data_IF_378327040016
#
_entry.id   IF_378327040016
#
_cell.length_a   1.000
_cell.length_b   1.000
_cell.length_c   1.000
_cell.angle_alpha   90.00
_cell.angle_beta   90.00
_cell.angle_gamma   90.00
#
_symmetry.space_group_name_H-M   'P 1'
#
loop_
_entity.id
_entity.type
_entity.pdbx_description
1 polymer ?
#
# COMPACT_ATOMS: atom_id res chain seq x y z
N UNK A 1 -22.33 -0.46 0.87
CA UNK A 1 -21.80 -0.34 2.88
C UNK A 1 -21.45 0.68 2.98
N UNK A 2 -22.01 1.36 3.66
CA UNK A 2 -21.07 2.47 4.36
C UNK A 2 -20.23 2.45 5.38
N UNK A 3 -18.86 3.57 4.80
CA UNK A 3 -18.12 3.04 5.75
C UNK A 3 -18.19 3.39 7.21
N UNK A 4 -17.71 2.85 8.10
CA UNK A 4 -17.10 3.38 9.29
C UNK A 4 -16.66 4.88 9.24
N UNK A 5 -17.49 5.30 9.63
CA UNK A 5 -16.77 6.83 10.27
C UNK A 5 -15.30 7.13 11.42
N UNK A 6 -15.41 5.74 12.26
CA UNK A 6 -14.12 5.83 13.24
C UNK A 6 -12.90 5.26 12.18
N UNK A 7 -13.22 4.49 11.03
CA UNK A 7 -12.06 3.37 10.56
C UNK A 7 -11.54 4.60 9.45
N UNK A 8 -12.78 5.52 8.56
CA UNK A 8 -12.36 6.17 7.97
C UNK A 8 -11.61 7.09 8.31
N UNK A 9 -11.74 7.68 9.86
CA UNK A 9 -10.70 8.72 10.51
C UNK A 9 -9.50 8.26 10.69
N UNK A 10 -9.20 7.34 11.17
CA UNK A 10 -8.43 6.70 11.13
C UNK A 10 -7.19 6.60 10.04
N UNK A 11 -8.23 5.95 8.80
CA UNK A 11 -7.58 6.14 7.95
C UNK A 11 -6.82 7.34 7.02
N UNK A 12 -8.09 8.10 7.27
CA UNK A 12 -7.26 9.70 7.10
C UNK A 12 -6.10 10.46 7.86
N UNK A 13 -5.97 9.93 9.24
CA UNK A 13 -4.53 10.52 9.74
C UNK A 13 -3.60 9.33 9.59
N UNK A 14 -3.75 8.15 9.67
CA UNK A 14 -2.21 7.03 8.69
C UNK A 14 -1.96 7.60 7.48
N UNK A 15 -2.84 7.79 7.23
CA UNK A 15 -2.47 8.49 5.41
C UNK A 15 -1.67 9.99 5.63
N UNK A 16 -1.88 10.74 6.65
CA UNK A 16 -1.21 11.83 6.33
C UNK A 16 -1.94 12.52 5.87
N UNK A 17 -3.27 12.72 5.57
CA UNK A 17 -4.20 13.72 4.41
C UNK A 17 -4.90 14.27 5.20
N UNK A 18 -4.46 14.57 6.57
CA UNK A 18 -5.85 15.69 7.06
C UNK A 18 -5.86 16.71 7.18
N UNK A 19 -5.21 17.19 6.36
CA UNK A 19 -5.04 18.97 5.69
C UNK A 19 -5.37 18.97 3.84
N UNK A 20 -5.39 17.62 3.29
CA UNK A 20 -5.48 17.52 2.34
C UNK A 20 -6.83 17.12 1.50
N UNK A 21 -7.55 16.37 2.74
CA UNK A 21 -8.80 15.76 2.17
C UNK A 21 -10.04 16.71 1.26
N UNK A 22 -9.72 18.17 1.13
CA UNK A 22 -10.43 18.66 -0.30
C UNK A 22 -9.65 19.31 -0.66
N UNK A 23 -8.62 18.85 -1.14
CA UNK A 23 -7.69 18.95 -2.36
C UNK A 23 -7.90 18.19 -3.56
N UNK A 24 -7.73 18.87 -4.92
CA UNK A 24 -8.52 18.02 -5.99
C UNK A 24 -7.12 17.12 -5.96
N UNK A 25 -7.61 16.12 -6.80
CA UNK A 25 -6.44 15.10 -7.35
C UNK A 25 -5.14 15.92 -7.62
N UNK A 26 -4.99 16.44 -9.14
CA UNK A 26 -4.11 17.26 -8.94
C UNK A 26 -3.51 18.40 -8.17
N UNK A 27 -3.95 18.43 -7.28
CA UNK A 27 -3.07 19.44 -6.62
C UNK A 27 -1.89 18.58 -5.47
N UNK A 28 -2.28 17.26 -5.69
CA UNK A 28 -1.36 16.40 -4.99
C UNK A 28 -0.04 16.10 -5.44
N UNK A 29 0.80 15.59 -4.71
CA UNK A 29 2.32 14.72 -5.15
C UNK A 29 1.93 13.54 -5.91
N UNK A 30 3.20 13.06 -6.43
CA UNK A 30 3.03 11.49 -6.87
C UNK A 30 2.40 10.45 -5.88
N UNK A 31 3.48 10.92 -4.48
CA UNK A 31 3.11 10.20 -3.21
C UNK A 31 1.73 10.14 -2.60
N UNK A 32 1.25 11.47 -2.42
CA UNK A 32 -0.32 11.78 -1.83
C UNK A 32 -1.04 11.47 -2.77
N UNK A 33 -1.05 11.32 -3.92
CA UNK A 33 -2.05 10.72 -4.99
C UNK A 33 -2.14 9.03 -4.65
N UNK A 34 -0.72 8.44 -4.09
CA UNK A 34 -0.73 7.09 -4.51
C UNK A 34 -1.65 6.45 -2.67
N UNK A 35 -1.13 7.65 -1.56
CA UNK A 35 -1.55 7.39 -0.46
C UNK A 35 -3.62 7.22 -0.65
N UNK A 36 -3.97 8.33 -1.22
CA UNK A 36 -5.56 8.28 -1.68
C UNK A 36 -5.51 7.78 -2.40
N UNK A 37 -5.16 6.42 -3.50
CA UNK A 37 -5.32 5.28 -4.06
C UNK A 37 -5.42 4.47 -3.46
N UNK A 38 -4.58 4.24 -2.25
CA UNK A 38 -4.67 3.20 -1.23
C UNK A 38 -5.78 3.29 -0.33
N UNK A 39 -5.84 4.41 0.33
CA UNK A 39 -6.88 4.77 1.58
C UNK A 39 -8.75 4.46 0.46
N UNK A 40 -8.54 4.81 -0.56
CA UNK A 40 -10.14 4.31 -1.25
C UNK A 40 -9.94 2.50 -1.16
N UNK A 41 -8.81 2.43 -1.40
CA UNK A 41 -9.23 0.42 -1.49
C UNK A 41 -9.53 0.08 -0.23
N UNK A 42 -8.48 0.74 1.13
CA UNK A 42 -9.03 0.96 2.14
C UNK A 42 -10.08 0.61 2.76
N UNK A 43 -11.04 1.49 2.19
CA UNK A 43 -12.24 2.02 2.97
C UNK A 43 -13.33 0.93 2.88
N UNK A 44 -12.99 -0.17 2.36
CA UNK A 44 -13.90 -1.48 2.11
C UNK A 44 -13.49 -2.33 2.93
N UNK A 45 -12.26 -2.06 3.71
CA UNK A 45 -12.11 -3.05 4.38
C UNK A 45 -11.66 -4.27 3.81
N UNK A 46 -10.86 -4.64 2.62
CA UNK A 46 -10.71 -5.46 1.88
C UNK A 46 -10.16 -6.38 2.68
N UNK A 47 -10.42 -7.97 2.25
CA UNK A 47 -9.43 -9.04 3.25
C UNK A 47 -8.43 -9.00 2.30
N UNK A 48 -8.41 -8.54 0.97
CA UNK A 48 -6.97 -9.08 0.09
C UNK A 48 -6.77 -7.51 -0.43
N UNK A 49 -5.86 -6.88 -0.14
CA UNK A 49 -4.99 -5.94 -1.00
C UNK A 49 -4.22 -5.92 -2.06
N UNK A 50 -4.28 -5.62 -3.51
CA UNK A 50 -3.59 -5.78 -4.50
C UNK A 50 -2.92 -4.78 -4.57
N UNK A 51 -1.58 -4.74 -4.65
CA UNK A 51 -0.40 -3.31 -4.87
C UNK A 51 0.60 -3.86 -5.67
N UNK A 52 0.27 -3.14 -6.92
CA UNK A 52 0.68 -3.57 -8.42
C UNK A 52 1.78 -2.60 -8.44
N UNK A 53 3.17 -2.38 -8.63
CA UNK A 53 4.07 -1.93 -8.49
C UNK A 53 3.60 -0.68 -7.75
N UNK A 54 3.43 -0.33 -6.60
CA UNK A 54 3.11 0.60 -5.78
C UNK A 54 4.11 1.84 -5.55
N UNK A 55 4.87 2.00 -5.86
CA UNK A 55 6.27 2.77 -5.73
C UNK A 55 7.32 2.90 -6.53
N UNK A 56 6.10 2.67 -8.23
CA UNK A 56 6.51 2.65 -9.43
C UNK A 56 6.51 4.48 -9.66
N UNK A 57 7.64 4.77 -10.22
CA UNK A 57 7.74 6.36 -10.59
C UNK A 57 7.61 7.55 -8.84
N UNK A 58 7.88 6.88 -8.01
CA UNK A 58 7.62 8.19 -6.93
C UNK A 58 9.26 7.35 -6.42
N UNK A 59 9.75 8.96 -5.83
CA UNK A 59 11.14 9.16 -5.15
C UNK A 59 11.39 8.27 -4.19
N UNK A 60 12.58 8.11 -3.04
CA UNK A 60 12.97 7.04 -2.46
C UNK A 60 12.13 7.35 -1.30
N UNK A 61 11.84 9.01 -0.77
CA UNK A 61 10.88 8.77 0.51
C UNK A 61 9.43 8.79 0.28
N UNK A 62 8.98 8.95 -0.71
CA UNK A 62 7.68 8.38 -1.12
C UNK A 62 7.50 7.15 -1.27
N UNK A 63 8.11 6.54 -1.96
CA UNK A 63 8.54 5.21 -1.83
C UNK A 63 8.43 4.23 -0.34
N UNK A 64 8.97 4.88 0.75
CA UNK A 64 9.56 4.56 1.93
C UNK A 64 8.63 4.63 2.32
N UNK A 65 7.69 5.51 2.26
CA UNK A 65 6.15 5.96 3.34
C UNK A 65 5.26 5.21 2.78
N UNK A 66 5.24 5.00 1.58
CA UNK A 66 4.00 4.11 1.12
C UNK A 66 4.35 2.52 1.15
N UNK A 67 5.35 1.82 1.28
CA UNK A 67 5.82 0.69 2.07
C UNK A 67 5.20 0.72 3.34
N UNK A 68 5.52 1.65 4.47
CA UNK A 68 5.70 2.13 5.39
C UNK A 68 4.38 1.53 5.95
N UNK A 69 3.04 2.39 5.24
CA UNK A 69 1.66 2.81 5.21
C UNK A 69 1.11 0.90 4.80
N UNK A 70 1.85 0.63 3.85
CA UNK A 70 1.33 -1.25 3.31
C UNK A 70 1.58 -2.08 4.63
N UNK A 71 2.49 -1.71 5.45
CA UNK A 71 3.41 -2.73 6.61
C UNK A 71 2.49 -2.03 7.47
N UNK A 72 1.84 -0.68 7.79
CA UNK A 72 1.05 -0.72 8.90
C UNK A 72 -0.54 -0.80 8.66
N UNK A 73 -1.14 -1.17 7.56
CA UNK A 73 -2.39 -1.40 7.05
C UNK A 73 -2.67 -3.04 7.21
N UNK A 74 -1.34 -4.30 7.11
CA UNK A 74 -1.30 -5.25 7.12
C UNK A 74 -0.93 -6.07 8.97
N UNK A 75 -0.06 -4.61 9.82
CA UNK A 75 -0.53 -5.51 11.35
C UNK A 75 -1.72 -4.31 11.91
N UNK A 76 -2.58 -3.72 11.26
CA UNK A 76 -3.39 -2.68 11.99
C UNK A 76 -4.44 -3.31 12.06
N UNK A 77 -5.16 -2.90 10.32
CA UNK A 77 -6.17 -3.71 9.82
C UNK A 77 -5.43 -4.90 9.46
N UNK A 78 -4.92 -5.54 9.60
CA UNK A 78 -4.99 -7.59 9.53
C UNK A 78 -5.63 -7.77 8.11
N UNK A 79 -4.99 -6.78 7.17
CA UNK A 79 -5.07 -7.14 5.90
C UNK A 79 -4.23 -7.56 4.68
N UNK A 80 -4.38 -8.94 4.39
CA UNK A 80 -3.16 -9.80 3.28
C UNK A 80 -2.84 -9.19 2.28
N UNK A 81 -2.01 -8.46 2.12
CA UNK A 81 -0.94 -7.59 1.12
C UNK A 81 -0.24 -8.43 0.03
N UNK A 82 -0.61 -8.29 -1.32
CA UNK A 82 -0.32 -8.89 -2.42
C UNK A 82 0.61 -7.78 -2.69
N UNK A 83 2.21 -7.55 -2.83
CA UNK A 83 2.70 -6.21 -3.58
C UNK A 83 3.24 -7.46 -4.49
N UNK A 84 3.47 -6.46 -5.83
CA UNK A 84 3.94 -6.91 -7.18
C UNK A 84 4.69 -5.82 -7.44
N UNK A 85 6.48 -6.38 -7.57
CA UNK A 85 7.54 -5.95 -7.67
C UNK A 85 7.97 -6.67 -8.56
N UNK A 86 9.18 -5.63 -9.67
CA UNK A 86 10.42 -6.20 -10.08
C UNK A 86 11.98 -5.46 -9.40
N UNK A 87 11.18 -5.09 -7.85
CA UNK A 87 12.65 -4.61 -7.19
C UNK A 87 12.80 -5.21 -6.34
N UNK A 88 13.86 -6.33 -5.84
CA UNK A 88 13.92 -7.21 -4.88
C UNK A 88 13.95 -6.73 -3.74
N UNK A 89 14.53 -5.17 -3.29
CA UNK A 89 14.56 -4.66 -1.93
C UNK A 89 13.22 -4.64 -1.82
N UNK A 90 12.62 -4.05 -2.62
CA UNK A 90 10.95 -3.73 -2.10
C UNK A 90 10.57 -4.71 -1.62
N UNK A 91 10.98 -5.84 -2.37
CA UNK A 91 10.16 -7.32 -1.64
C UNK A 91 10.62 -7.99 -0.30
N UNK A 92 11.89 -7.54 -0.30
CA UNK A 92 12.20 -7.66 1.51
C UNK A 92 11.53 -7.12 2.51
N UNK A 93 10.65 -6.44 2.12
CA UNK A 93 9.49 -5.86 3.09
C UNK A 93 8.49 -6.98 3.49
N UNK A 94 8.27 -7.75 2.78
CA UNK A 94 7.27 -8.93 2.92
C UNK A 94 7.59 -10.18 3.77
N UNK A 95 6.47 -10.59 4.07
CA UNK A 95 6.67 -11.88 4.89
C UNK A 95 7.06 -13.37 4.12
N UNK A 96 6.87 -12.37 3.13
CA UNK A 96 7.07 -14.30 1.93
C UNK A 96 7.19 -13.75 0.91
N UNK A 97 8.43 -14.32 -0.15
CA UNK A 97 8.73 -13.61 -1.15
C UNK A 97 8.58 -14.56 -2.55
N UNK A 98 7.66 -14.39 -3.67
CA UNK A 98 7.14 -15.51 -4.95
C UNK A 98 7.56 -15.07 -5.71
N UNK A 99 8.61 -15.65 -6.05
CA UNK A 99 9.76 -15.33 -7.46
C UNK A 99 8.99 -15.90 -8.67
N UNK A 100 8.15 -15.25 -9.68
CA UNK A 100 7.85 -16.21 -10.89
C UNK A 100 9.05 -15.19 -11.92
N UNK A 101 9.37 -16.17 -12.97
CA UNK A 101 10.31 -15.79 -14.20
C UNK A 101 9.43 -17.41 -15.11
N UNK A 102 9.19 -16.18 -16.57
CA UNK A 102 8.64 -16.94 -17.12
C UNK A 102 7.35 -17.63 -17.28
N UNK A 103 6.36 -16.65 -16.69
CA UNK A 103 5.24 -17.62 -16.51
C UNK A 103 5.14 -18.53 -14.93
N UNK A 104 6.42 -19.40 -14.02
CA UNK A 104 6.27 -20.07 -13.64
C UNK A 104 7.08 -19.92 -12.28
N UNK A 105 6.77 -20.33 -11.08
CA UNK A 105 7.34 -20.04 -10.03
C UNK A 105 8.43 -20.46 -9.76
N UNK A 106 9.79 -20.01 -9.93
CA UNK A 106 11.01 -20.56 -9.77
C UNK A 106 11.41 -20.42 -8.18
N UNK A 107 11.12 -19.31 -7.45
CA UNK A 107 11.27 -19.49 -6.11
C UNK A 107 10.03 -19.02 -5.05
N UNK A 108 10.38 -19.59 -3.81
CA UNK A 108 9.56 -19.67 -2.82
C UNK A 108 9.80 -19.71 -1.44
N UNK A 109 10.42 -18.33 -0.86
CA UNK A 109 10.68 -18.30 0.71
C UNK A 109 10.51 -17.49 1.70
N UNK A 110 10.04 -17.71 2.72
CA UNK A 110 9.92 -16.97 3.99
C UNK A 110 10.64 -15.84 4.37
N UNK A 111 10.76 -14.99 4.13
CA UNK A 111 11.63 -13.75 4.43
C UNK A 111 11.51 -13.59 6.61
N UNK A 112 10.20 -13.90 7.13
CA UNK A 112 10.08 -13.86 8.45
C UNK A 112 9.12 -14.74 9.15
#
# INVERSE_FOLDING_TARGET
>A
KKPDETYLKELIETLGLSNRVNHLPNELSGGQQQRVSIGRALMNRPALLLADEPTGNLDSKASKDIIELLKLSNKKYKQTIIMITHDHELALNADRIITIDDGKIVNDERVR
#
